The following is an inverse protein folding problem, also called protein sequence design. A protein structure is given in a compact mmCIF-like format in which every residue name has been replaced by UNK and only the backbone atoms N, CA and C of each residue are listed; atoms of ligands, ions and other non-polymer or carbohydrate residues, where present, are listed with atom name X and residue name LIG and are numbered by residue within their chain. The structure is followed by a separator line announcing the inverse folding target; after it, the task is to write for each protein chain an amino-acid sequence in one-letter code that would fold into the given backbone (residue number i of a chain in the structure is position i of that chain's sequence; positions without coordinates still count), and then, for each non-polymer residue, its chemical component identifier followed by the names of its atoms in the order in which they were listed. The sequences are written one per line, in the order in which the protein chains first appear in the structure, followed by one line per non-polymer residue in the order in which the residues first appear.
data_IF_492465698657
#
_entry.id   IF_492465698657
#
_cell.length_a   1.000
_cell.length_b   1.000
_cell.length_c   1.000
_cell.angle_alpha   90.00
_cell.angle_beta   90.00
_cell.angle_gamma   90.00
#
_symmetry.space_group_name_H-M   'P 1'
#
loop_
_entity.id
_entity.type
_entity.pdbx_description
1 polymer ?
#
# COMPACT_ATOMS: atom_id res chain seq x y z
N UNK A 1 -2.88 1.10 13.47
CA UNK A 1 -2.93 1.84 11.95
C UNK A 1 -2.39 2.86 11.98
N UNK A 2 -1.52 2.33 10.76
CA UNK A 2 -0.32 3.28 9.88
C UNK A 2 -0.15 4.72 9.62
N UNK A 3 -1.98 5.37 9.51
CA UNK A 3 -2.57 6.61 8.80
C UNK A 3 -2.45 7.37 9.98
N UNK A 4 -2.61 8.75 10.20
CA UNK A 4 -3.02 9.78 11.19
C UNK A 4 -4.34 9.22 11.22
N UNK A 5 -5.07 9.80 12.28
CA UNK A 5 -6.52 9.23 12.82
C UNK A 5 -7.48 9.71 11.62
N UNK A 6 -7.26 11.50 11.42
CA UNK A 6 -7.90 11.78 10.19
C UNK A 6 -8.37 11.44 8.67
N UNK A 7 -7.19 10.76 8.46
CA UNK A 7 -6.79 10.34 6.99
C UNK A 7 -7.90 9.45 6.91
N UNK A 8 -8.26 10.16 5.20
CA UNK A 8 -9.81 9.43 4.67
C UNK A 8 -9.72 8.24 4.71
N UNK A 9 -8.23 7.59 3.74
CA UNK A 9 -8.47 6.16 4.00
C UNK A 9 -8.25 5.03 4.55
N UNK A 10 -7.54 5.76 6.35
CA UNK A 10 -7.20 4.90 7.23
C UNK A 10 -8.12 5.01 8.24
N UNK A 11 -9.84 6.07 7.50
CA UNK A 11 -10.85 6.00 8.04
C UNK A 11 -11.60 5.10 7.60
N UNK A 12 -11.49 4.45 6.28
CA UNK A 12 -12.28 4.13 5.65
C UNK A 12 -11.68 2.33 5.35
N UNK A 13 -10.68 2.11 6.16
CA UNK A 13 -10.25 1.42 6.66
C UNK A 13 -10.65 0.49 7.81
N UNK A 14 -10.89 1.46 8.72
CA UNK A 14 -11.19 1.29 10.16
C UNK A 14 -12.82 0.80 10.35
N UNK A 15 -13.29 1.55 9.14
CA UNK A 15 -15.29 1.83 9.13
C UNK A 15 -15.08 0.36 8.39
N UNK A 16 -15.02 -0.13 7.26
CA UNK A 16 -14.50 -1.54 6.49
C UNK A 16 -14.53 -2.59 7.37
N UNK A 17 -13.58 -2.72 8.56
CA UNK A 17 -13.12 -3.66 9.27
C UNK A 17 -13.83 -3.27 10.72
N UNK A 18 -14.66 -2.67 11.07
CA UNK A 18 -16.07 -2.93 12.15
C UNK A 18 -17.10 -3.41 11.52
N UNK A 19 -17.81 -2.64 10.10
CA UNK A 19 -18.81 -3.17 9.41
C UNK A 19 -18.19 -4.78 9.23
N UNK A 20 -17.36 -5.68 8.87
CA UNK A 20 -17.30 -6.73 8.05
C UNK A 20 -17.35 -7.71 10.14
N UNK A 21 -16.88 -7.47 10.63
CA UNK A 21 -16.76 -7.85 12.46
C UNK A 21 -18.33 -7.77 12.86
N UNK A 22 -19.02 -6.50 12.83
CA UNK A 22 -20.50 -6.53 12.61
C UNK A 22 -21.31 -7.56 11.97
N UNK A 23 -21.12 -7.88 10.44
CA UNK A 23 -21.45 -8.95 10.13
C UNK A 23 -21.04 -10.42 10.83
N UNK A 24 -19.99 -10.43 11.29
CA UNK A 24 -19.37 -11.66 12.16
C UNK A 24 -20.17 -11.70 13.09
N UNK A 25 -21.30 -11.18 13.77
CA UNK A 25 -21.76 -10.55 15.45
C UNK A 25 -20.76 -10.18 16.26
N UNK A 26 -19.54 -9.85 15.96
CA UNK A 26 -18.82 -9.09 17.07
C UNK A 26 -19.49 -7.65 17.25
N UNK A 27 -20.11 -7.14 18.36
CA UNK A 27 -20.18 -5.42 18.51
C UNK A 27 -19.75 -5.26 19.71
N UNK A 28 -18.95 -3.99 19.37
CA UNK A 28 -18.21 -2.98 20.31
C UNK A 28 -19.13 -2.59 21.31
N UNK A 29 -18.69 -2.44 22.52
CA UNK A 29 -19.46 -2.43 24.11
C UNK A 29 -20.58 -3.41 24.02
N UNK A 30 -20.50 -4.62 23.45
CA UNK A 30 -21.26 -5.71 24.15
C UNK A 30 -20.19 -7.66 24.02
N UNK A 31 -19.59 -7.44 23.09
CA UNK A 31 -19.06 -9.22 22.86
C UNK A 31 -17.72 -8.47 22.27
N UNK A 32 -16.94 -7.05 21.99
CA UNK A 32 -15.89 -6.81 21.83
C UNK A 32 -15.15 -5.25 22.13
N UNK A 33 -14.27 -5.16 21.97
CA UNK A 33 -13.13 -3.87 22.87
C UNK A 33 -12.45 -3.80 21.72
N UNK A 34 -12.26 -2.43 21.18
CA UNK A 34 -11.60 -1.94 20.37
C UNK A 34 -10.36 -1.37 20.86
N UNK A 35 -9.09 -1.01 20.77
CA UNK A 35 -8.37 -0.27 21.20
C UNK A 35 -7.29 0.15 20.36
N UNK A 36 -8.42 1.62 19.69
CA UNK A 36 -7.23 2.28 18.43
C UNK A 36 -6.23 2.90 18.65
N UNK A 37 -4.79 2.52 17.98
CA UNK A 37 -3.69 3.96 17.88
C UNK A 37 -3.38 4.07 16.08
N UNK A 38 -3.21 5.46 16.42
CA UNK A 38 -2.87 6.03 14.65
C UNK A 38 -1.45 6.09 14.45
N UNK A 39 -0.56 5.69 14.35
CA UNK A 39 0.56 6.00 13.96
C UNK A 39 1.71 6.75 13.57
N UNK A 40 0.75 7.28 12.64
CA UNK A 40 0.88 8.56 11.48
C UNK A 40 1.80 8.77 11.02
N UNK A 41 2.38 7.58 10.39
CA UNK A 41 3.40 7.22 9.65
C UNK A 41 5.00 7.65 10.42
N UNK A 42 4.86 7.85 11.75
CA UNK A 42 6.17 7.98 12.69
C UNK A 42 6.59 6.58 13.12
N UNK A 43 7.62 5.56 12.78
CA UNK A 43 8.40 4.94 13.74
C UNK A 43 8.31 5.01 14.63
N UNK A 44 9.13 6.40 15.91
CA UNK A 44 8.84 6.41 17.15
C UNK A 44 7.87 6.01 18.12
N UNK A 45 6.48 6.72 17.67
CA UNK A 45 5.15 6.82 17.44
C UNK A 45 4.48 5.13 17.74
N UNK A 46 4.40 4.25 16.58
CA UNK A 46 4.43 3.18 16.27
C UNK A 46 5.10 2.52 17.26
N UNK A 47 6.22 2.22 17.60
CA UNK A 47 7.04 1.81 18.77
C UNK A 47 6.58 2.15 20.23
N UNK A 48 5.87 3.09 20.17
CA UNK A 48 5.30 3.65 21.69
C UNK A 48 3.98 3.06 21.96
N UNK A 49 2.87 3.34 20.57
CA UNK A 49 1.49 2.26 21.11
C UNK A 49 1.80 0.76 20.78
N UNK A 50 2.44 0.28 20.41
CA UNK A 50 2.69 -1.04 20.27
C UNK A 50 3.16 -1.87 21.37
N UNK A 51 4.27 -1.21 22.23
CA UNK A 51 3.98 -1.48 23.67
C UNK A 51 2.82 -1.00 24.34
N UNK A 52 2.08 -0.02 24.61
CA UNK A 52 1.06 0.08 25.07
C UNK A 52 -0.13 -0.43 24.86
N UNK A 53 -0.22 -1.66 23.50
CA UNK A 53 -1.12 -2.39 22.75
C UNK A 53 -0.81 -3.84 23.85
N UNK A 54 0.22 -4.18 23.78
CA UNK A 54 1.09 -5.37 23.97
C UNK A 54 0.70 -5.44 25.46
N UNK A 55 0.90 -4.28 26.69
CA UNK A 55 0.62 -4.66 27.73
C UNK A 55 -0.77 -4.08 28.04
N UNK A 56 -1.73 -4.38 27.34
CA UNK A 56 -2.91 -4.45 27.54
C UNK A 56 -3.77 -6.13 27.43
N UNK A 57 -2.68 -6.56 26.66
CA UNK A 57 -2.86 -8.50 26.84
C UNK A 57 -3.94 -8.64 25.72
N UNK A 58 -4.26 -7.95 25.26
CA UNK A 58 -5.67 -7.83 24.06
C UNK A 58 -5.70 -9.79 23.40
N UNK A 59 -6.82 -9.88 22.98
CA UNK A 59 -6.74 -11.51 22.35
C UNK A 59 -6.41 -11.60 21.14
N UNK A 60 -5.75 -10.50 20.29
CA UNK A 60 -5.40 -10.26 19.09
C UNK A 60 -4.86 -8.88 18.89
N UNK A 61 -3.64 -8.72 17.99
CA UNK A 61 -3.70 -7.28 17.37
C UNK A 61 -3.95 -7.32 16.12
N UNK A 62 -4.54 -6.46 15.20
CA UNK A 62 -4.61 -5.97 13.95
C UNK A 62 -3.46 -5.01 13.89
N UNK A 63 -2.63 -5.63 13.09
CA UNK A 63 -1.62 -4.62 12.46
C UNK A 63 -1.49 -4.26 11.13
N UNK A 64 -2.16 -2.63 10.89
CA UNK A 64 -3.08 -1.79 9.44
C UNK A 64 -2.39 -1.22 8.78
N UNK A 65 -2.22 -1.81 7.74
CA UNK A 65 -1.50 -0.62 6.43
C UNK A 65 -0.09 -0.18 6.31
N UNK A 66 0.71 -1.74 7.32
CA UNK A 66 2.11 -1.00 7.81
C UNK A 66 2.79 -2.99 7.85
N UNK A 67 4.14 -2.31 7.23
CA UNK A 67 5.29 -3.73 7.78
C UNK A 67 5.40 -3.46 8.46
N UNK A 68 6.24 -1.78 9.06
CA UNK A 68 6.87 -1.47 9.69
C UNK A 68 5.79 -1.70 11.44
N UNK A 69 4.67 -1.86 11.19
CA UNK A 69 3.89 -2.45 12.32
C UNK A 69 3.43 -2.97 12.68
N UNK A 70 3.40 -4.10 11.57
CA UNK A 70 3.81 -5.67 11.60
C UNK A 70 4.83 -5.79 12.61
N UNK A 71 6.00 -5.10 12.44
CA UNK A 71 7.44 -5.21 12.81
C UNK A 71 7.50 -5.02 13.62
N UNK A 72 7.10 -4.23 14.42
CA UNK A 72 7.25 -3.48 16.06
C UNK A 72 6.59 -4.37 16.86
N UNK A 73 4.90 -4.79 16.29
CA UNK A 73 4.58 -5.21 17.19
C UNK A 73 4.80 -6.87 17.29
N UNK A 74 5.53 -7.84 16.37
CA UNK A 74 6.25 -8.76 16.18
C UNK A 74 7.28 -8.96 17.56
N UNK A 75 8.28 -8.17 17.21
CA UNK A 75 9.23 -8.03 18.19
C UNK A 75 8.82 -7.77 19.87
N UNK A 76 7.55 -7.50 20.06
CA UNK A 76 7.32 -6.92 21.25
C UNK A 76 6.31 -8.58 21.92
N UNK A 77 5.69 -9.48 20.96
CA UNK A 77 4.96 -10.52 21.44
C UNK A 77 5.32 -11.64 20.46
N UNK A 78 5.37 -13.04 20.51
CA UNK A 78 5.32 -14.50 20.18
C UNK A 78 4.38 -15.02 20.87
N UNK A 79 3.54 -14.25 21.58
CA UNK A 79 2.11 -15.44 22.02
C UNK A 79 0.59 -14.87 21.40
N UNK A 80 0.76 -13.24 21.67
CA UNK A 80 -0.45 -12.80 21.05
C UNK A 80 -0.61 -12.49 19.42
N UNK A 81 -2.24 -13.29 18.92
CA UNK A 81 -1.84 -13.52 17.94
C UNK A 81 -1.60 -12.10 17.13
N UNK A 82 -1.34 -11.89 15.76
CA UNK A 82 -1.27 -11.11 14.90
C UNK A 82 -2.10 -11.13 13.58
N UNK A 83 -2.92 -10.29 13.11
CA UNK A 83 -3.09 -10.38 12.11
C UNK A 83 -2.95 -8.83 10.97
N UNK A 84 -2.02 -9.07 9.94
CA UNK A 84 -1.99 -7.67 9.26
C UNK A 84 -2.54 -7.81 8.08
N UNK A 85 -2.86 -6.50 8.12
CA UNK A 85 -3.33 -6.35 6.60
C UNK A 85 -2.42 -5.14 5.61
N UNK A 86 -2.70 -5.67 4.56
CA UNK A 86 -1.81 -4.51 3.62
C UNK A 86 -0.21 -4.75 3.78
N UNK A 87 0.67 -5.99 4.14
CA UNK A 87 1.90 -5.71 4.31
C UNK A 87 2.17 -6.31 2.56
N UNK A 88 3.34 -5.97 2.59
CA UNK A 88 4.35 -6.34 1.39
C UNK A 88 5.21 -7.33 1.07
N UNK A 89 5.05 -8.35 0.89
CA UNK A 89 6.65 -9.16 1.06
C UNK A 89 6.49 -10.41 2.58
N UNK A 90 5.61 -10.13 3.21
CA UNK A 90 5.34 -10.83 4.47
C UNK A 90 6.40 -12.05 4.75
N UNK A 91 7.05 -12.49 3.77
CA UNK A 91 7.55 -14.14 3.71
C UNK A 91 9.30 -13.27 4.08
N UNK A 92 9.55 -12.58 2.71
CA UNK A 92 11.34 -11.94 2.73
C UNK A 92 11.02 -11.02 4.35
N UNK A 93 10.29 -10.57 4.66
CA UNK A 93 10.59 -9.45 5.92
C UNK A 93 10.71 -10.49 6.96
N UNK A 94 10.66 -11.87 7.04
CA UNK A 94 10.45 -12.81 7.89
C UNK A 94 9.21 -12.68 9.05
N UNK A 95 7.94 -11.86 8.43
CA UNK A 95 7.02 -12.45 9.47
C UNK A 95 6.37 -13.55 9.54
N UNK A 96 6.19 -14.28 8.59
CA UNK A 96 5.85 -15.77 8.07
C UNK A 96 6.56 -16.41 7.93
N UNK A 97 6.82 -17.98 7.66
CA UNK A 97 7.36 -18.84 7.53
C UNK A 97 7.10 -18.97 5.92
N UNK A 98 6.33 -19.01 5.65
CA UNK A 98 5.55 -19.17 4.03
C UNK A 98 4.19 -18.70 4.08
N UNK A 99 3.68 -18.48 2.79
CA UNK A 99 2.81 -17.98 2.55
C UNK A 99 1.56 -18.75 2.93
N UNK A 100 1.58 -20.08 2.38
CA UNK A 100 0.33 -21.45 2.88
C UNK A 100 0.98 -21.70 4.43
N UNK A 101 1.78 -21.25 5.46
CA UNK A 101 2.14 -22.22 6.96
C UNK A 101 3.06 -21.16 7.46
N UNK A 102 2.01 -20.13 7.86
CA UNK A 102 2.72 -19.05 8.66
C UNK A 102 3.67 -19.26 9.62
N UNK A 103 3.41 -20.40 10.37
CA UNK A 103 4.14 -21.34 11.10
C UNK A 103 4.28 -20.66 12.66
N UNK A 104 4.24 -19.45 13.15
CA UNK A 104 3.86 -18.79 13.89
C UNK A 104 2.49 -18.05 14.69
N UNK A 105 2.75 -16.99 15.53
CA UNK A 105 1.92 -15.87 16.11
C UNK A 105 1.27 -14.87 14.78
N UNK A 106 2.18 -14.80 13.80
CA UNK A 106 1.50 -13.62 12.76
C UNK A 106 1.20 -14.35 11.33
N UNK A 107 0.03 -14.12 11.14
CA UNK A 107 -0.81 -14.03 9.75
C UNK A 107 -1.62 -12.90 9.37
N UNK A 108 -1.93 -13.16 8.27
CA UNK A 108 -2.66 -12.14 7.50
C UNK A 108 -2.70 -11.86 6.22
N UNK A 109 -2.50 -10.49 5.54
CA UNK A 109 -3.32 -10.35 4.33
C UNK A 109 -2.10 -9.66 3.65
N UNK A 110 -1.31 -9.65 2.12
CA UNK A 110 -0.72 -9.25 1.70
C UNK A 110 -0.96 -8.15 0.58
N UNK A 111 -0.73 -7.09 0.28
CA UNK A 111 -0.64 -6.33 -0.63
C UNK A 111 -0.38 -6.41 -2.08
N UNK A 112 0.43 -7.19 -2.78
CA UNK A 112 1.58 -7.07 -2.99
C UNK A 112 1.34 -8.98 -3.85
N UNK A 113 1.28 -8.42 -5.52
CA UNK A 113 1.65 -9.19 -6.17
C UNK A 113 2.81 -9.47 -7.52
N UNK A 114 3.37 -10.00 -8.20
CA UNK A 114 4.38 -9.34 -9.13
C UNK A 114 3.80 -8.93 -10.58
N UNK A 115 2.63 -9.70 -10.74
CA UNK A 115 1.66 -9.28 -12.03
C UNK A 115 1.48 -7.58 -11.48
N UNK A 116 1.45 -7.00 -10.46
CA UNK A 116 1.11 -5.52 -10.43
C UNK A 116 2.65 -4.76 -11.24
N UNK A 117 3.30 -5.20 -11.13
CA UNK A 117 4.72 -4.15 -11.43
C UNK A 117 4.34 -4.85 -13.82
N UNK A 118 4.41 -5.29 -14.13
CA UNK A 118 4.03 -5.16 -15.43
C UNK A 118 2.96 -4.59 -15.72
N UNK A 119 1.96 -4.05 -14.62
CA UNK A 119 0.39 -3.56 -14.97
C UNK A 119 0.94 -1.70 -15.14
N UNK A 120 1.93 -1.66 -13.46
CA UNK A 120 2.47 -0.25 -13.31
C UNK A 120 2.94 0.53 -14.41
N UNK A 121 3.82 -0.21 -15.37
CA UNK A 121 4.83 -0.04 -16.24
C UNK A 121 3.81 0.49 -17.59
N UNK A 122 3.25 -0.55 -17.69
CA UNK A 122 2.68 -1.07 -18.70
C UNK A 122 1.43 0.32 -18.94
N UNK A 123 0.56 0.84 -17.97
CA UNK A 123 0.07 2.17 -17.92
C UNK A 123 0.58 3.50 -18.55
N UNK A 124 2.13 3.40 -17.73
CA UNK A 124 2.66 4.42 -18.57
C UNK A 124 3.36 4.12 -19.90
N UNK A 125 3.41 3.59 -20.11
CA UNK A 125 4.01 3.38 -22.06
C UNK A 125 2.99 3.47 -23.11
N UNK A 126 1.66 2.73 -22.15
CA UNK A 126 0.20 2.99 -22.97
C UNK A 126 -0.08 4.62 -23.07
N UNK A 127 0.72 5.89 -22.54
CA UNK A 127 0.36 7.08 -22.21
C UNK A 127 0.26 7.75 -23.78
N UNK A 128 0.41 8.67 -24.05
CA UNK A 128 0.58 9.48 -25.63
C UNK A 128 0.53 10.94 -25.15
N UNK A 129 2.07 11.35 -25.69
CA UNK A 129 3.41 10.58 -25.78
C UNK A 129 3.89 9.84 -24.73
N UNK A 130 4.22 8.34 -25.32
CA UNK A 130 4.83 7.29 -24.26
C UNK A 130 5.51 7.69 -23.41
N UNK A 131 5.76 6.74 -22.43
CA UNK A 131 6.53 7.26 -21.09
C UNK A 131 7.49 6.17 -21.47
N UNK A 132 9.39 6.27 -21.27
CA UNK A 132 9.95 5.54 -21.76
C UNK A 132 11.32 5.61 -20.66
N UNK A 133 11.48 6.43 -19.66
CA UNK A 133 12.08 6.44 -18.96
C UNK A 133 11.16 6.52 -17.11
N UNK A 134 11.25 5.58 -16.56
CA UNK A 134 10.81 6.04 -15.27
C UNK A 134 11.97 5.54 -14.14
N UNK A 135 11.44 6.71 -12.92
CA UNK A 135 11.60 6.67 -11.60
C UNK A 135 10.79 6.08 -10.54
N UNK A 136 11.33 4.78 -9.96
CA UNK A 136 10.60 3.92 -8.57
C UNK A 136 10.83 5.08 -7.90
N UNK A 137 10.07 6.06 -7.43
CA UNK A 137 9.87 6.82 -6.05
C UNK A 137 9.76 5.96 -4.45
N UNK A 138 10.46 5.83 -3.14
CA UNK A 138 10.23 5.43 -2.52
C UNK A 138 10.96 5.98 -1.30
N UNK A 139 11.63 5.61 -0.21
CA UNK A 139 12.03 5.82 0.99
C UNK A 139 12.47 4.77 1.29
N UNK A 140 14.09 4.31 1.45
CA UNK A 140 14.62 2.95 1.86
C UNK A 140 14.42 2.56 3.36
N UNK A 141 14.46 3.69 4.20
CA UNK A 141 14.34 3.53 5.79
C UNK A 141 12.72 2.98 6.16
N UNK A 142 11.57 3.45 4.74
CA UNK A 142 10.39 2.79 5.50
C UNK A 142 10.07 1.74 4.16
N UNK A 143 10.74 1.13 3.24
CA UNK A 143 10.17 1.10 2.27
C UNK A 143 11.52 -0.82 2.36
N UNK A 144 11.86 -1.38 3.66
CA UNK A 144 12.77 -2.63 3.80
C UNK A 144 12.85 -4.17 2.10
N UNK A 145 11.28 -3.92 1.70
CA UNK A 145 10.90 -4.74 0.64
C UNK A 145 11.36 -4.65 -0.88
N UNK A 146 11.78 -3.13 -0.66
CA UNK A 146 12.28 -2.56 -2.15
C UNK A 146 13.09 -3.12 -2.96
N UNK A 147 13.98 -3.93 -2.86
CA UNK A 147 14.71 -4.47 -3.96
C UNK A 147 13.85 -5.73 -4.35
N UNK A 148 12.83 -6.28 -3.77
CA UNK A 148 12.04 -7.63 -4.31
C UNK A 148 11.11 -6.42 -5.40
N UNK A 149 10.36 -5.32 -5.30
CA UNK A 149 9.91 -4.81 -6.29
C UNK A 149 10.97 -4.13 -7.29
N UNK A 150 12.06 -3.40 -6.99
CA UNK A 150 12.34 -2.98 -8.15
C UNK A 150 13.65 -4.03 -9.03
N UNK A 151 13.43 -5.50 -8.15
CA UNK A 151 14.37 -6.50 -9.20
C UNK A 151 12.76 -7.10 -9.99
N UNK A 152 11.77 -7.26 -9.87
CA UNK A 152 10.61 -7.52 -10.45
C UNK A 152 10.15 -6.30 -11.68
N UNK A 153 10.28 -4.96 -11.20
CA UNK A 153 10.20 -4.01 -11.67
C UNK A 153 11.48 -3.90 -12.97
N UNK A 154 12.91 -4.44 -12.73
CA UNK A 154 14.01 -4.52 -13.64
C UNK A 154 13.18 -5.72 -14.46
N UNK A 155 12.46 -6.63 -14.04
CA UNK A 155 12.75 -7.91 -14.76
C UNK A 155 11.66 -7.64 -16.21
N UNK A 156 10.78 -7.13 -15.77
CA UNK A 156 9.10 -6.38 -16.53
C UNK A 156 10.24 -5.20 -17.55
N UNK A 157 10.70 -4.33 -17.01
CA UNK A 157 11.09 -3.23 -18.12
C UNK A 157 11.55 -3.54 -19.40
N UNK A 158 12.29 -4.58 -19.87
CA UNK A 158 12.86 -4.61 -21.13
C UNK A 158 11.36 -4.97 -22.23
N UNK A 159 10.79 -5.60 -21.77
CA UNK A 159 9.37 -6.33 -22.65
C UNK A 159 8.36 -5.17 -22.99
N UNK A 160 8.78 -3.77 -22.21
CA UNK A 160 7.59 -2.68 -21.94
C UNK A 160 8.79 -2.01 -22.88
N UNK A 161 10.47 -1.64 -23.42
CA UNK A 161 11.33 -0.80 -23.74
C UNK A 161 11.12 0.20 -22.81
N UNK A 162 11.63 0.12 -21.48
CA UNK A 162 11.49 0.75 -20.37
C UNK A 162 12.38 0.86 -19.86
N UNK A 163 13.44 2.00 -19.76
CA UNK A 163 14.62 2.02 -18.92
C UNK A 163 14.02 2.51 -17.41
N UNK A 164 13.80 2.01 -16.02
CA UNK A 164 14.02 2.12 -14.96
C UNK A 164 14.75 2.76 -13.98
N UNK A 165 15.01 3.24 -13.06
CA UNK A 165 15.88 3.95 -12.19
C UNK A 165 15.48 4.12 -10.96
N UNK A 166 16.04 3.83 -9.64
CA UNK A 166 15.31 3.76 -8.44
C UNK A 166 15.25 5.44 -7.98
N UNK A 167 14.25 5.65 -7.11
CA UNK A 167 14.64 7.34 -6.79
C UNK A 167 14.47 7.14 -5.44
N UNK A 168 15.50 6.95 -4.71
CA UNK A 168 14.87 7.05 -2.83
C UNK A 168 15.00 8.95 -2.18
N UNK A 169 14.08 8.82 -1.85
CA UNK A 169 13.89 9.84 -1.02
C UNK A 169 13.75 9.88 0.76
N UNK A 170 13.82 11.19 1.24
CA UNK A 170 13.66 10.90 2.55
C UNK A 170 12.96 12.28 3.29
N UNK A 171 12.75 12.99 2.44
CA UNK A 171 12.17 14.14 2.94
C UNK A 171 11.33 15.00 1.60
N UNK A 172 10.79 16.14 1.78
CA UNK A 172 9.88 17.15 0.38
C UNK A 172 10.79 17.44 -0.65
N UNK A 173 12.04 18.01 -0.20
CA UNK A 173 12.92 18.54 -0.91
C UNK A 173 13.67 17.43 -1.66
N UNK A 174 13.90 16.41 -1.16
CA UNK A 174 14.57 15.04 -2.44
C UNK A 174 13.52 14.85 -3.09
N UNK A 175 12.01 14.82 -2.82
CA UNK A 175 10.74 14.68 -3.97
C UNK A 175 10.91 15.64 -4.79
N UNK A 176 11.32 16.93 -4.33
CA UNK A 176 10.81 17.93 -5.49
C UNK A 176 12.49 17.99 -6.64
N UNK A 177 13.41 17.25 -5.93
CA UNK A 177 14.48 17.33 -6.80
C UNK A 177 14.36 16.01 -7.67
N UNK A 178 14.12 14.73 -7.15
CA UNK A 178 13.39 13.77 -8.36
C UNK A 178 12.64 14.32 -9.23
N UNK A 179 11.44 15.31 -9.23
CA UNK A 179 10.06 15.66 -9.84
C UNK A 179 10.84 16.94 -10.99
N UNK A 180 12.10 17.37 -10.48
CA UNK A 180 12.49 18.52 -10.98
C UNK A 180 13.67 17.39 -12.13
N UNK A 181 14.53 16.92 -11.75
CA UNK A 181 14.88 15.64 -12.83
C UNK A 181 14.27 14.85 -13.78
N UNK A 182 13.10 14.42 -13.35
CA UNK A 182 12.33 13.89 -14.05
C UNK A 182 12.00 14.89 -15.15
N UNK A 183 11.28 16.21 -14.80
CA UNK A 183 10.55 17.07 -16.06
C UNK A 183 11.56 17.56 -17.19
N UNK A 184 13.34 17.50 -16.71
CA UNK A 184 14.44 17.96 -17.88
C UNK A 184 14.67 16.54 -18.63
N UNK A 185 14.52 15.39 -18.44
CA UNK A 185 13.99 14.22 -19.36
C UNK A 185 12.78 13.89 -20.15
N UNK A 186 13.11 13.61 -21.66
CA UNK A 186 12.12 13.55 -22.51
C UNK A 186 11.91 12.31 -21.99
N UNK A 187 10.23 11.90 -22.23
CA UNK A 187 9.55 10.28 -22.08
C UNK A 187 9.66 9.95 -20.45
N UNK A 188 9.78 10.66 -19.93
CA UNK A 188 9.97 10.43 -18.29
C UNK A 188 8.63 10.16 -17.45
N UNK A 189 8.34 9.52 -16.73
CA UNK A 189 7.50 8.88 -15.80
C UNK A 189 7.69 8.75 -14.46
N UNK A 190 6.85 8.60 -13.49
CA UNK A 190 6.93 8.43 -12.37
C UNK A 190 6.34 6.79 -11.59
N UNK A 191 7.00 6.35 -11.11
CA UNK A 191 6.50 4.93 -10.32
C UNK A 191 6.12 4.86 -9.01
N UNK A 192 5.40 5.21 -8.07
CA UNK A 192 5.42 5.54 -6.70
C UNK A 192 5.52 4.01 -5.97
N UNK A 193 6.46 3.71 -5.30
CA UNK A 193 6.42 2.33 -4.53
C UNK A 193 5.44 2.53 -3.13
N UNK A 194 4.69 1.08 -2.55
CA UNK A 194 3.82 1.25 -1.78
C UNK A 194 4.60 1.43 -0.75
N UNK A 195 4.44 2.32 -0.04
CA UNK A 195 5.46 3.50 1.54
C UNK A 195 4.54 3.61 2.19
N UNK A 196 5.02 4.05 3.46
CA UNK A 196 3.84 4.46 4.32
C UNK A 196 4.51 6.26 4.47
N UNK A 197 5.97 6.79 3.97
CA UNK A 197 6.64 7.53 3.84
C UNK A 197 5.77 8.56 2.71
N UNK A 198 5.56 7.60 1.28
CA UNK A 198 5.04 8.24 0.09
C UNK A 198 3.84 8.43 0.15
N UNK A 199 2.91 7.57 1.04
CA UNK A 199 1.41 8.28 1.70
C UNK A 199 1.32 9.01 2.51
N UNK A 200 2.18 9.04 3.32
CA UNK A 200 2.11 10.39 4.70
C UNK A 200 2.82 11.64 3.07
N UNK A 201 3.38 11.37 2.34
CA UNK A 201 3.68 12.81 1.31
C UNK A 201 3.06 13.08 0.25
N UNK A 202 1.50 12.11 0.77
CA UNK A 202 0.93 11.72 -0.73
C UNK A 202 0.96 13.48 -1.76
N UNK A 203 -0.06 14.11 -1.47
CA UNK A 203 0.02 15.21 -1.31
C UNK A 203 0.60 16.58 -1.95
N UNK A 204 1.74 16.06 -1.40
CA UNK A 204 3.09 17.03 -2.00
C UNK A 204 3.47 16.15 -2.95
N UNK A 205 3.74 14.80 -2.95
CA UNK A 205 4.03 13.80 -4.43
C UNK A 205 2.91 14.25 -5.83
N UNK A 206 1.99 14.75 -5.34
CA UNK A 206 0.76 14.86 -6.54
C UNK A 206 0.84 16.51 -6.88
N UNK A 207 1.18 17.28 -5.90
CA UNK A 207 1.70 18.48 -6.44
C UNK A 207 2.61 18.88 -7.08
N UNK A 208 3.76 18.03 -6.97
CA UNK A 208 4.89 18.13 -7.59
C UNK A 208 4.83 17.38 -9.00
N UNK A 209 3.97 16.44 -8.88
CA UNK A 209 4.02 15.99 -10.24
C UNK A 209 3.27 16.86 -11.06
N UNK A 210 2.17 17.41 -10.83
CA UNK A 210 1.29 18.51 -11.72
C UNK A 210 2.54 19.42 -11.76
N UNK A 211 3.20 20.43 -10.96
CA UNK A 211 4.01 20.86 -11.29
C UNK A 211 4.87 20.83 -12.40
N UNK A 212 5.52 19.80 -12.10
CA UNK A 212 6.56 19.05 -12.79
C UNK A 212 5.93 19.07 -14.43
N UNK A 213 4.72 18.62 -14.56
CA UNK A 213 3.93 17.65 -15.85
C UNK A 213 4.71 16.02 -15.75
N UNK A 214 4.78 15.60 -14.74
CA UNK A 214 5.28 14.35 -15.02
C UNK A 214 4.27 13.30 -14.37
N UNK A 215 3.95 12.71 -15.52
CA UNK A 215 2.86 11.53 -15.41
C UNK A 215 3.33 10.50 -14.45
N UNK A 216 2.39 9.73 -13.33
CA UNK A 216 2.47 8.79 -12.58
C UNK A 216 1.45 7.92 -11.97
N UNK A 217 2.20 6.70 -12.06
CA UNK A 217 1.33 5.73 -11.25
C UNK A 217 1.32 5.68 -9.50
N UNK A 218 0.47 5.38 -9.32
CA UNK A 218 0.45 5.47 -7.64
C UNK A 218 -0.37 4.50 -7.37
N UNK A 219 0.34 3.74 -6.30
CA UNK A 219 0.05 2.36 -5.56
C UNK A 219 -1.17 2.18 -4.99
N UNK A 220 -2.07 3.04 -4.20
CA UNK A 220 -3.03 3.63 -3.56
C UNK A 220 -4.28 4.07 -4.17
N UNK A 221 -5.69 4.09 -4.16
CA UNK A 221 -6.08 5.02 -4.87
C UNK A 221 -6.72 5.93 -4.57
N UNK A 222 -5.98 6.73 -3.13
CA UNK A 222 -6.64 7.26 -2.38
C UNK A 222 -5.73 8.41 -2.47
N UNK A 223 -4.48 7.81 -3.66
CA UNK A 223 -3.61 9.39 -4.35
C UNK A 223 -4.52 9.68 -6.30
N UNK A 224 -5.22 8.45 -6.39
CA UNK A 224 -5.91 9.14 -7.73
C UNK A 224 -7.45 10.10 -7.35
N UNK A 225 -7.90 9.83 -5.71
CA UNK A 225 -8.96 10.46 -5.22
C UNK A 225 -8.46 11.41 -4.77
N UNK A 226 -7.31 12.18 -4.55
CA UNK A 226 -6.28 13.54 -4.48
C UNK A 226 -5.98 14.40 -5.62
N UNK A 227 -5.93 13.75 -6.98
CA UNK A 227 -5.84 14.20 -8.47
C UNK A 227 -4.77 13.73 -8.68
N UNK A 228 -3.96 12.80 -8.48
CA UNK A 228 -3.27 11.77 -9.08
C UNK A 228 -3.95 11.35 -10.20
N UNK A 229 -2.61 10.38 -11.57
CA UNK A 229 -3.10 10.20 -12.84
C UNK A 229 -3.84 9.03 -12.77
N UNK A 230 -3.04 8.16 -12.34
CA UNK A 230 -3.70 6.94 -12.32
C UNK A 230 -3.09 5.91 -11.32
N UNK A 231 -4.00 4.65 -10.70
CA UNK A 231 -3.73 3.68 -9.45
C UNK A 231 -4.17 2.22 -10.57
N UNK A 232 -3.48 1.53 -10.19
CA UNK A 232 -3.49 0.07 -10.71
C UNK A 232 -3.14 -1.01 -8.64
N UNK A 233 -4.24 -1.47 -8.27
CA UNK A 233 -3.68 -2.13 -7.06
C UNK A 233 -5.42 -2.47 -6.68
N UNK A 234 -5.01 -2.67 -4.85
CA UNK A 234 -6.23 -3.73 -4.33
C UNK A 234 -6.95 -2.54 -3.51
N UNK A 235 -8.33 -2.87 -3.66
CA UNK A 235 -8.96 -1.47 -2.46
C UNK A 235 -8.50 -2.12 -0.74
N UNK A 236 -7.83 -0.89 -0.55
CA UNK A 236 -7.06 -1.95 1.03
C UNK A 236 -8.29 -1.65 2.07
N UNK A 237 -9.66 -1.06 1.95
CA UNK A 237 -10.49 -1.50 2.91
C UNK A 237 -11.25 -2.95 2.19
N UNK A 238 -11.39 -2.99 1.37
CA UNK A 238 -11.73 -4.91 1.34
C UNK A 238 -10.62 -5.65 1.54
N UNK A 239 -9.55 -5.63 1.94
CA UNK A 239 -8.36 -6.27 2.72
C UNK A 239 -9.00 -6.09 4.10
N UNK A 240 -9.44 -5.06 4.81
CA UNK A 240 -9.44 -4.64 6.18
C UNK A 240 -11.03 -5.42 6.33
N UNK A 241 -11.78 -5.26 5.33
CA UNK A 241 -13.05 -6.37 5.37
C UNK A 241 -13.09 -7.85 5.61
N UNK A 242 -12.05 -8.06 4.61
CA UNK A 242 -11.54 -9.92 4.47
C UNK A 242 -10.79 -10.35 5.65
N UNK A 243 -10.49 -9.11 6.50
CA UNK A 243 -9.41 -9.84 7.79
C UNK A 243 -10.14 -9.78 9.45
N UNK A 244 -11.69 -9.48 9.01
CA UNK A 244 -12.82 -9.89 9.96
C UNK A 244 -12.50 -11.30 10.20
N UNK A 245 -12.50 -11.86 9.10
CA UNK A 245 -12.66 -13.45 8.44
C UNK A 245 -11.66 -14.10 9.23
N UNK A 246 -10.43 -13.66 9.58
CA UNK A 246 -8.89 -14.31 10.52
C UNK A 246 -9.15 -13.60 11.67
N UNK A 247 -9.27 -12.49 12.38
CA UNK A 247 -10.19 -12.39 13.87
C UNK A 247 -11.07 -12.76 14.10
N UNK A 248 -12.30 -13.40 13.57
CA UNK A 248 -13.27 -14.05 14.27
C UNK A 248 -12.84 -15.55 14.39
N UNK A 249 -11.99 -16.02 13.20
CA UNK A 249 -11.32 -17.78 13.46
C UNK A 249 -10.86 -17.58 15.03
N UNK A 250 -9.72 -16.50 14.59
CA UNK A 250 -8.85 -16.40 15.90
C UNK A 250 -8.93 -16.68 16.82
N UNK A 251 -10.53 -15.81 17.32
CA UNK A 251 -11.34 -15.19 18.62
C UNK A 251 -12.09 -16.42 18.73
N UNK A 252 -12.48 -17.48 17.91
CA UNK A 252 -12.98 -18.66 18.17
C UNK A 252 -11.82 -19.94 18.31
N UNK A 253 -10.50 -19.61 18.52
CA UNK A 253 -9.92 -20.69 18.90
C UNK A 253 -8.81 -21.12 17.93
N UNK A 254 -9.17 -20.49 16.46
CA UNK A 254 -7.92 -20.92 15.58
C UNK A 254 -6.46 -20.52 15.83
N UNK A 255 -5.73 -21.32 15.25
CA UNK A 255 -3.72 -20.40 15.50
C UNK A 255 -3.90 -19.62 14.33
N UNK A 256 -2.99 -18.74 14.28
CA UNK A 256 -2.60 -17.95 13.00
C UNK A 256 -1.60 -18.99 12.49
N UNK A 257 -0.84 -19.39 12.58
CA UNK A 257 0.14 -20.60 12.31
C UNK A 257 -1.03 -21.63 10.65
N UNK A 258 -1.62 -21.68 10.90
CA UNK A 258 -3.04 -22.96 10.53
C UNK A 258 -3.49 -21.84 9.55
N UNK A 259 -3.83 -20.35 9.66
CA UNK A 259 -4.37 -19.66 8.45
C UNK A 259 -3.36 -19.17 7.14
N UNK A 260 -3.29 -19.41 6.10
CA UNK A 260 -2.28 -18.99 5.16
C UNK A 260 -2.95 -17.78 5.04
N UNK A 261 -1.45 -16.72 4.42
CA UNK A 261 -1.32 -15.49 4.29
C UNK A 261 -2.29 -15.59 2.69
N UNK A 262 -2.77 -14.20 2.59
CA UNK A 262 -3.86 -14.26 1.44
C UNK A 262 -3.01 -13.51 0.82
N UNK A 263 -2.68 -13.38 -0.40
CA UNK A 263 -2.51 -12.43 -1.63
C UNK A 263 -3.56 -11.67 -1.93
N UNK A 264 -3.44 -10.60 -2.96
CA UNK A 264 -4.64 -9.87 -3.72
C UNK A 264 -5.27 -11.18 -4.76
N UNK A 265 -6.59 -10.48 -4.69
CA UNK A 265 -7.33 -11.38 -5.94
C UNK A 265 -7.88 -10.44 -6.87
N UNK A 266 -7.98 -9.45 -6.31
CA UNK A 266 -9.02 -8.72 -7.09
C UNK A 266 -8.36 -7.40 -7.40
N UNK A 267 -7.94 -6.50 -8.39
CA UNK A 267 -7.09 -5.71 -8.47
C UNK A 267 -8.15 -4.61 -9.35
N UNK A 268 -7.92 -3.24 -9.16
CA UNK A 268 -8.40 -2.10 -9.45
C UNK A 268 -7.86 -1.14 -10.15
N UNK A 269 -8.42 -0.40 -11.43
CA UNK A 269 -7.72 0.42 -12.50
C UNK A 269 -8.70 1.59 -12.06
N UNK A 270 -8.08 2.98 -11.37
CA UNK A 270 -8.49 3.75 -11.62
C UNK A 270 -7.69 5.15 -12.36
N UNK A 271 -8.18 5.62 -13.25
CA UNK A 271 -7.64 6.93 -14.00
C UNK A 271 -8.21 7.80 -14.29
N UNK A 272 -7.69 9.23 -14.17
CA UNK A 272 -8.01 10.25 -14.04
C UNK A 272 -7.88 11.03 -14.82
N UNK A 273 -8.71 12.01 -15.96
CA UNK A 273 -9.00 12.42 -16.94
C UNK A 273 -8.42 13.65 -16.82
N UNK A 274 -9.31 14.50 -16.03
CA UNK A 274 -8.84 15.93 -16.02
C UNK A 274 -6.83 15.95 -15.45
N UNK A 275 -6.70 15.05 -14.69
CA UNK A 275 -5.19 14.97 -14.53
C UNK A 275 -4.23 14.92 -15.28
N UNK A 276 -5.07 13.67 -16.70
CA UNK A 276 -4.26 13.57 -17.76
C UNK A 276 -4.41 14.97 -18.70
N UNK A 277 -5.26 15.36 -19.17
CA UNK A 277 -5.69 16.54 -19.86
C UNK A 277 -4.59 17.60 -18.98
N UNK A 278 -4.26 18.03 -17.84
CA UNK A 278 -4.05 18.99 -17.22
C UNK A 278 -1.63 18.95 -17.33
N UNK A 279 -1.85 17.84 -17.76
CA UNK A 279 -0.69 17.13 -17.90
C UNK A 279 -0.11 17.02 -19.24
N UNK A 280 -1.22 17.10 -20.04
CA UNK A 280 -0.97 17.15 -21.65
C UNK A 280 -0.79 15.53 -22.36
N UNK A 281 -1.18 14.72 -21.48
CA UNK A 281 -1.41 13.40 -22.04
C UNK A 281 -2.68 12.57 -22.28
N UNK A 282 -2.54 11.90 -23.42
CA UNK A 282 -3.85 11.02 -24.06
C UNK A 282 -4.18 9.83 -23.39
N UNK A 283 -5.20 9.52 -22.52
CA UNK A 283 -5.48 7.91 -21.88
C UNK A 283 -5.69 6.64 -23.47
N UNK A 284 -5.36 6.23 -24.04
CA UNK A 284 -5.98 5.41 -24.74
C UNK A 284 -7.35 4.49 -24.28
N UNK A 285 -7.87 4.67 -25.42
CA UNK A 285 -9.60 4.01 -25.60
C UNK A 285 -9.19 2.60 -24.96
N UNK A 286 -7.95 1.66 -24.92
CA UNK A 286 -7.90 0.19 -24.56
C UNK A 286 -7.92 0.88 -22.75
N UNK A 287 -6.63 1.52 -22.55
CA UNK A 287 -6.80 1.70 -20.71
C UNK A 287 -8.24 2.19 -20.36
N UNK A 288 -9.12 2.82 -21.04
CA UNK A 288 -10.48 3.68 -20.31
C UNK A 288 -11.11 2.29 -20.31
N UNK A 289 -11.49 1.52 -21.59
CA UNK A 289 -12.12 0.57 -21.39
C UNK A 289 -11.83 -0.42 -20.44
N UNK A 290 -10.21 -0.44 -19.69
CA UNK A 290 -9.99 -1.22 -18.99
C UNK A 290 -9.87 -0.76 -17.47
N UNK A 291 -10.19 0.22 -17.70
CA UNK A 291 -10.77 0.92 -15.80
C UNK A 291 -11.34 0.80 -15.24
N UNK A 292 -11.62 0.43 -14.55
CA UNK A 292 -13.20 0.31 -13.37
C UNK A 292 -13.69 1.13 -12.84
N UNK A 293 -12.67 2.56 -12.30
CA UNK A 293 -13.38 3.72 -12.48
C UNK A 293 -12.34 5.31 -13.85
N UNK A 294 -13.12 6.26 -13.87
CA UNK A 294 -12.75 7.47 -15.04
C UNK A 294 -13.24 8.37 -13.82
N UNK A 295 -12.27 9.17 -13.57
CA UNK A 295 -12.79 10.73 -12.88
C UNK A 295 -12.26 11.23 -14.28
N UNK A 296 -13.52 12.00 -14.18
CA UNK A 296 -13.48 13.02 -15.66
C UNK A 296 -13.78 14.46 -14.87
#
# INVERSE_FOLDING_TARGET
MAFVEHDPQGQANAAAFVEGLGALNWKEGSNLRIDWRWGDSDPTLMEHYAAELVALSPDLLLAGSSSLATDVLRRRTGKIPIVFANVTDPVGQGFVASLGHPGGNVTGFSNYDPVMVSKWLGMLTQLTPPVANVAALYNPATTPYAALLLHAIEEAAPSLSVTVRAATVKDDAEIELVMAGLAREERSGLLVLPDIFTSGHRDSIIALAARYQVPAVYPFRSFVAAGGLMFYGIETSETFRRATGYVDRILKGAMPADLPVQTPVNFKTVVNLRTAKALGFTIPPALLVAADEVIE
#
